data_IF_813949376221
#
_entry.id   IF_813949376221
#
_cell.length_a   1.000
_cell.length_b   1.000
_cell.length_c   1.000
_cell.angle_alpha   90.00
_cell.angle_beta   90.00
_cell.angle_gamma   90.00
#
_symmetry.space_group_name_H-M   'P 1'
#
loop_
_entity.id
_entity.type
_entity.pdbx_description
1 polymer ?
#
# COMPACT_ATOMS: atom_id res chain seq x y z
N UNK A 1 -61.70 -27.37 -13.12
CA UNK A 1 -62.61 -25.89 -13.36
C UNK A 1 -63.49 -26.27 -12.32
N UNK A 2 -62.93 -25.28 -11.57
CA UNK A 2 -64.70 -23.62 -10.47
C UNK A 2 -63.16 -22.83 -10.18
N UNK A 3 -63.35 -21.48 -10.88
CA UNK A 3 -62.97 -20.80 -10.24
C UNK A 3 -63.77 -19.96 -9.74
N UNK A 4 -63.94 -19.45 -8.22
CA UNK A 4 -64.55 -18.49 -7.42
C UNK A 4 -63.63 -17.56 -7.38
N UNK A 5 -64.38 -16.50 -8.00
CA UNK A 5 -64.17 -15.01 -7.84
C UNK A 5 -65.08 -14.06 -6.72
N UNK A 6 -64.30 -14.09 -5.44
CA UNK A 6 -64.84 -12.85 -4.49
C UNK A 6 -64.16 -11.08 -5.45
N UNK A 7 -65.29 -10.51 -5.43
CA UNK A 7 -65.16 -9.24 -5.37
C UNK A 7 -65.37 -8.76 -4.49
N UNK A 8 -64.32 -7.96 -3.71
CA UNK A 8 -64.38 -7.09 -2.22
C UNK A 8 -64.22 -5.51 -2.71
N UNK A 9 -65.21 -4.77 -2.37
CA UNK A 9 -65.35 -3.54 -2.93
C UNK A 9 -64.51 -2.31 -2.23
N UNK A 10 -64.22 -1.24 -2.96
CA UNK A 10 -63.67 0.21 -2.62
C UNK A 10 -63.77 0.24 -1.29
N UNK A 11 -62.62 1.25 -0.47
CA UNK A 11 -62.92 1.86 0.46
C UNK A 11 -61.33 3.23 -0.25
N UNK A 12 -61.54 4.25 -0.50
CA UNK A 12 -60.75 4.91 -0.19
C UNK A 12 -60.05 5.90 0.39
N UNK A 13 -59.11 6.00 1.64
CA UNK A 13 -58.99 6.44 2.97
C UNK A 13 -58.15 7.20 2.03
N UNK A 14 -58.64 8.57 1.75
CA UNK A 14 -57.50 9.99 1.71
C UNK A 14 -57.14 9.63 2.88
N UNK A 15 -55.28 9.21 2.93
CA UNK A 15 -54.75 10.13 4.47
C UNK A 15 -53.98 11.45 3.73
N UNK A 16 -54.25 12.81 4.34
CA UNK A 16 -53.66 13.77 4.02
C UNK A 16 -51.86 13.77 4.33
N UNK A 17 -51.35 14.24 3.51
CA UNK A 17 -49.50 14.39 3.81
C UNK A 17 -49.74 15.80 4.35
N UNK A 18 -48.69 15.22 5.50
CA UNK A 18 -48.20 15.99 6.19
C UNK A 18 -46.73 16.42 5.59
N UNK A 19 -46.17 17.67 5.79
CA UNK A 19 -45.63 17.75 5.07
C UNK A 19 -44.46 17.57 6.21
N UNK A 20 -43.81 16.12 6.61
CA UNK A 20 -42.20 16.05 7.54
C UNK A 20 -41.61 17.79 7.02
N UNK A 21 -40.98 18.18 8.09
CA UNK A 21 -39.92 19.08 7.95
C UNK A 21 -38.95 18.56 7.85
N UNK A 22 -37.94 18.17 7.13
CA UNK A 22 -36.92 17.70 6.92
C UNK A 22 -35.70 18.43 8.02
N UNK A 23 -35.72 17.77 9.36
CA UNK A 23 -34.88 18.26 10.49
C UNK A 23 -33.24 17.50 10.02
N UNK A 24 -32.65 18.94 9.58
CA UNK A 24 -31.69 18.55 9.49
C UNK A 24 -30.60 18.54 10.23
N UNK A 25 -30.70 17.34 11.30
CA UNK A 25 -29.75 16.68 12.50
C UNK A 25 -28.38 17.22 11.77
N UNK A 26 -27.75 17.91 12.30
CA UNK A 26 -25.99 18.25 12.31
C UNK A 26 -25.11 16.67 12.99
N UNK A 27 -24.74 16.05 11.83
CA UNK A 27 -23.38 15.15 12.90
C UNK A 27 -22.94 15.64 14.06
N UNK A 28 -22.61 14.70 15.26
CA UNK A 28 -22.21 15.35 16.23
C UNK A 28 -20.35 15.48 15.67
N UNK A 29 -19.92 16.56 16.13
CA UNK A 29 -18.21 16.83 15.70
C UNK A 29 -17.60 15.59 16.45
N UNK A 30 -16.61 15.09 15.36
CA UNK A 30 -15.64 14.20 16.30
C UNK A 30 -14.75 15.04 16.85
N UNK A 31 -14.37 13.84 17.98
CA UNK A 31 -13.51 14.56 19.11
C UNK A 31 -12.50 15.12 18.76
N UNK A 32 -12.19 15.51 19.12
CA UNK A 32 -10.33 16.40 19.10
C UNK A 32 -9.13 15.26 18.39
N UNK A 33 -8.34 15.06 18.23
CA UNK A 33 -7.16 14.62 18.23
C UNK A 33 -6.00 15.24 18.54
N UNK A 34 -5.10 14.35 19.25
CA UNK A 34 -4.36 15.52 19.96
C UNK A 34 -2.85 15.99 19.26
N UNK A 35 -3.24 16.07 18.42
CA UNK A 35 -2.23 16.68 17.71
C UNK A 35 -2.54 17.56 16.31
N UNK A 36 -3.30 18.74 16.83
CA UNK A 36 -3.38 20.21 16.19
C UNK A 36 -2.58 21.19 16.32
N UNK A 37 -1.68 21.16 14.96
CA UNK A 37 -0.72 21.51 15.30
C UNK A 37 -1.13 23.17 15.45
N UNK A 38 -0.72 23.66 16.66
CA UNK A 38 0.05 24.86 17.07
C UNK A 38 0.54 25.89 15.82
N UNK A 39 -0.11 26.32 14.93
CA UNK A 39 0.35 27.43 13.87
C UNK A 39 -0.13 28.75 14.90
N UNK A 40 0.63 29.19 15.73
CA UNK A 40 0.76 30.10 15.92
C UNK A 40 1.28 31.51 14.25
N UNK A 41 -0.37 31.77 14.13
CA UNK A 41 -0.80 33.21 13.27
C UNK A 41 0.10 34.31 13.58
N UNK A 42 1.45 34.09 13.60
CA UNK A 42 1.86 35.59 13.83
C UNK A 42 1.00 36.94 13.53
N UNK A 43 0.44 37.65 14.22
CA UNK A 43 -0.10 38.97 13.72
C UNK A 43 0.62 39.68 12.92
N UNK A 44 0.68 39.87 11.71
CA UNK A 44 1.45 40.78 10.78
C UNK A 44 1.87 40.53 9.39
N UNK A 45 1.12 39.30 8.67
CA UNK A 45 1.06 39.33 6.99
C UNK A 45 0.04 40.01 6.36
N UNK A 46 0.04 40.63 5.52
CA UNK A 46 -0.38 41.75 4.64
C UNK A 46 -1.29 40.63 3.97
N UNK A 47 -2.84 41.19 3.99
CA UNK A 47 -3.97 39.95 3.70
C UNK A 47 -4.21 39.47 2.06
N UNK A 48 -3.84 38.38 1.59
CA UNK A 48 -4.01 37.72 0.47
C UNK A 48 -4.73 38.15 -0.15
N UNK A 49 -5.03 38.86 -1.73
CA UNK A 49 -5.93 39.63 -2.10
C UNK A 49 -6.23 38.19 -3.55
N UNK A 50 -7.61 37.56 -3.09
CA UNK A 50 -7.79 36.74 -3.96
C UNK A 50 -8.34 37.34 -5.22
N UNK A 51 -7.74 37.49 -5.93
CA UNK A 51 -8.37 37.94 -7.34
C UNK A 51 -9.16 36.69 -8.23
N UNK A 52 -10.57 37.55 -8.42
CA UNK A 52 -11.61 36.20 -9.15
C UNK A 52 -11.05 36.10 -10.15
N UNK A 53 -10.94 34.38 -10.67
CA UNK A 53 -10.71 34.25 -11.98
C UNK A 53 -11.77 35.01 -12.99
N UNK A 54 -11.22 35.33 -14.00
CA UNK A 54 -12.26 35.27 -15.36
C UNK A 54 -13.00 34.40 -15.95
N UNK A 55 -13.86 34.02 -16.33
CA UNK A 55 -14.83 32.91 -16.79
C UNK A 55 -14.42 32.70 -18.13
N UNK A 56 -13.51 31.49 -18.10
CA UNK A 56 -13.35 30.93 -19.37
C UNK A 56 -14.07 30.14 -20.32
N UNK A 57 -14.29 30.61 -21.52
CA UNK A 57 -15.46 30.19 -22.37
C UNK A 57 -15.12 29.02 -22.95
N UNK A 58 -16.10 27.93 -22.85
CA UNK A 58 -15.82 26.93 -23.47
C UNK A 58 -16.04 26.67 -24.59
N UNK A 59 -15.01 26.63 -25.64
CA UNK A 59 -14.73 25.97 -26.97
C UNK A 59 -14.20 24.70 -26.82
N UNK A 60 -15.41 23.80 -27.56
CA UNK A 60 -14.79 22.27 -27.72
C UNK A 60 -14.06 22.30 -29.03
N UNK A 61 -12.63 21.51 -28.34
CA UNK A 61 -11.76 20.97 -30.04
C UNK A 61 -11.53 19.80 -29.10
N UNK A 62 -11.93 18.97 -30.06
CA UNK A 62 -11.47 17.42 -29.78
C UNK A 62 -10.21 17.22 -30.67
N UNK A 63 -9.12 16.54 -30.02
CA UNK A 63 -8.20 15.54 -30.03
C UNK A 63 -7.28 14.88 -28.62
N UNK A 64 -6.48 13.95 -29.32
CA UNK A 64 -5.82 13.39 -27.96
C UNK A 64 -5.22 13.80 -27.24
N UNK A 65 -4.99 14.50 -26.28
CA UNK A 65 -3.75 14.81 -25.44
C UNK A 65 -2.78 14.05 -24.87
N UNK A 66 -1.61 14.17 -25.55
CA UNK A 66 -0.79 13.48 -24.97
C UNK A 66 -0.30 13.48 -23.45
N UNK A 67 -0.33 12.45 -22.61
CA UNK A 67 -0.03 12.07 -21.64
C UNK A 67 1.40 12.64 -21.38
N UNK A 68 1.20 14.16 -20.23
CA UNK A 68 2.48 14.43 -19.96
C UNK A 68 2.45 13.50 -18.49
N UNK A 69 3.68 12.41 -18.40
CA UNK A 69 4.27 12.18 -18.06
C UNK A 69 5.04 13.26 -16.87
N UNK A 70 4.50 13.24 -15.74
CA UNK A 70 4.65 13.89 -14.44
C UNK A 70 6.32 13.14 -14.06
N UNK A 71 7.12 14.15 -13.79
CA UNK A 71 8.71 13.89 -13.33
C UNK A 71 8.26 13.07 -12.37
N UNK A 72 9.45 11.70 -12.17
CA UNK A 72 9.67 10.81 -11.10
C UNK A 72 10.02 11.41 -9.93
N UNK A 73 9.67 12.35 -9.29
CA UNK A 73 10.08 12.42 -7.47
C UNK A 73 9.71 10.79 -7.40
N UNK A 74 10.67 10.30 -6.96
CA UNK A 74 10.40 8.83 -6.61
C UNK A 74 11.87 8.33 -5.97
N UNK A 75 12.31 9.51 -5.22
CA UNK A 75 13.76 9.51 -4.44
C UNK A 75 13.99 9.41 -3.53
N UNK A 76 13.21 8.33 -2.65
CA UNK A 76 13.30 7.79 -1.19
C UNK A 76 14.42 7.09 -1.28
N UNK A 77 15.66 7.33 -0.30
CA UNK A 77 16.93 7.09 -0.32
C UNK A 77 17.26 5.62 -1.23
N UNK A 78 17.45 5.47 -1.99
CA UNK A 78 17.32 4.19 -3.33
C UNK A 78 18.38 3.51 -2.74
N UNK A 79 17.83 2.35 -2.76
CA UNK A 79 18.91 0.99 -2.58
C UNK A 79 20.02 1.13 -3.91
N UNK A 80 21.43 1.26 -3.60
CA UNK A 80 22.07 1.80 -4.52
C UNK A 80 21.90 1.21 -6.19
N UNK A 81 21.37 1.61 -7.18
CA UNK A 81 20.98 1.15 -8.57
C UNK A 81 22.40 0.82 -8.55
N UNK A 82 22.20 -0.02 -9.75
CA UNK A 82 23.68 -0.45 -10.58
C UNK A 82 24.08 0.48 -11.66
N UNK A 83 25.72 0.96 -10.65
CA UNK A 83 26.54 1.95 -11.62
C UNK A 83 27.12 1.31 -12.80
N UNK A 84 26.54 2.08 -14.22
CA UNK A 84 27.17 1.37 -15.49
C UNK A 84 28.56 0.47 -15.62
N UNK A 85 28.51 -0.52 -15.48
CA UNK A 85 29.97 -1.06 -15.67
C UNK A 85 30.05 -1.74 -14.57
N UNK A 86 29.48 -1.69 -13.39
CA UNK A 86 29.29 -2.93 -12.65
C UNK A 86 28.99 -3.88 -13.25
N UNK A 87 29.53 -4.85 -13.95
CA UNK A 87 29.43 -6.67 -14.17
C UNK A 87 29.38 -7.04 -12.33
N UNK A 88 28.52 -6.15 -11.71
CA UNK A 88 27.63 -6.84 -10.61
C UNK A 88 27.41 -8.17 -10.64
N UNK A 89 28.61 -8.69 -10.12
CA UNK A 89 28.62 -10.48 -9.69
C UNK A 89 27.96 -10.36 -8.27
N UNK A 90 26.61 -11.09 -8.60
CA UNK A 90 25.90 -11.26 -6.88
C UNK A 90 26.81 -11.83 -6.44
N UNK A 91 26.92 -10.98 -5.08
CA UNK A 91 27.71 -11.84 -4.04
C UNK A 91 28.11 -13.18 -4.37
N UNK A 92 28.99 -14.47 -4.63
CA UNK A 92 29.33 -15.38 -4.74
C UNK A 92 27.91 -16.28 -3.60
N UNK A 93 26.85 -16.86 -4.40
CA UNK A 93 26.20 -18.33 -3.55
C UNK A 93 27.26 -18.39 -2.92
N UNK A 94 27.20 -18.64 -1.66
CA UNK A 94 27.79 -19.97 -1.47
C UNK A 94 26.53 -21.19 -0.61
N UNK A 95 26.75 -22.23 -1.52
CA UNK A 95 26.17 -23.17 -1.38
C UNK A 95 26.27 -23.99 0.07
N UNK A 96 27.61 -23.76 0.83
CA UNK A 96 27.86 -24.12 2.18
C UNK A 96 27.69 -23.44 3.46
N UNK A 97 26.95 -22.05 3.32
CA UNK A 97 26.50 -21.03 3.71
C UNK A 97 25.41 -22.16 4.62
N UNK A 98 25.84 -23.05 5.61
CA UNK A 98 24.72 -23.49 6.75
C UNK A 98 24.67 -22.39 7.83
N UNK A 99 23.50 -22.29 7.92
CA UNK A 99 22.80 -20.98 8.79
C UNK A 99 22.77 -21.33 10.37
N UNK A 100 23.61 -21.12 11.17
CA UNK A 100 24.06 -21.24 12.51
C UNK A 100 22.71 -21.90 13.59
N UNK A 101 21.52 -21.50 13.32
CA UNK A 101 20.27 -21.92 13.51
C UNK A 101 19.38 -21.85 12.37
N UNK A 102 18.18 -23.28 12.76
CA UNK A 102 16.85 -22.82 12.14
C UNK A 102 16.08 -22.31 12.28
N UNK A 103 15.53 -21.77 11.41
CA UNK A 103 14.38 -20.43 11.66
C UNK A 103 15.06 -18.97 11.12
N UNK A 104 13.79 -18.27 11.70
CA UNK A 104 13.89 -16.33 11.23
C UNK A 104 14.91 -15.53 12.43
N UNK A 105 15.54 -15.33 11.69
CA UNK A 105 16.44 -14.29 12.13
C UNK A 105 16.63 -12.66 11.59
N UNK A 106 16.22 -11.69 12.43
CA UNK A 106 16.50 -10.47 12.05
C UNK A 106 17.52 -9.82 12.58
N UNK A 107 17.74 -9.16 11.47
CA UNK A 107 18.69 -8.01 11.36
C UNK A 107 18.50 -7.09 12.76
N UNK A 108 19.77 -6.27 13.69
CA UNK A 108 19.18 -5.44 14.53
C UNK A 108 18.73 -3.85 13.89
N UNK A 109 17.64 -3.81 14.68
CA UNK A 109 16.94 -3.00 14.65
C UNK A 109 15.13 -3.28 13.41
N UNK A 110 15.87 -4.29 13.12
CA UNK A 110 14.35 -5.23 12.28
C UNK A 110 13.66 -6.04 13.26
N UNK A 111 12.13 -5.88 13.06
CA UNK A 111 11.34 -6.88 14.14
C UNK A 111 10.22 -7.16 12.91
N UNK A 112 10.21 -8.06 13.18
CA UNK A 112 8.86 -9.48 12.15
C UNK A 112 7.62 -8.87 12.95
N UNK A 113 7.77 -8.09 13.92
CA UNK A 113 5.84 -8.16 15.32
C UNK A 113 5.65 -7.55 14.64
N UNK A 114 6.05 -6.25 13.66
CA UNK A 114 4.60 -5.14 13.14
C UNK A 114 4.15 -6.02 11.73
N UNK A 115 4.64 -6.93 11.17
CA UNK A 115 3.91 -7.88 10.11
C UNK A 115 3.00 -8.31 10.66
N UNK A 116 2.01 -8.06 9.47
CA UNK A 116 0.60 -8.99 9.27
C UNK A 116 0.73 -10.35 9.55
N UNK A 117 -0.20 -10.82 10.12
CA UNK A 117 -0.39 -12.74 10.36
C UNK A 117 0.10 -13.40 9.24
N UNK A 118 -0.55 -12.97 7.65
CA UNK A 118 -0.56 -12.97 6.41
C UNK A 118 1.43 -13.42 6.04
N UNK A 119 1.90 -12.23 6.28
CA UNK A 119 3.52 -12.32 6.00
C UNK A 119 4.27 -12.96 6.70
N UNK A 120 3.58 -13.11 8.46
CA UNK A 120 3.97 -14.23 8.97
C UNK A 120 4.20 -15.65 8.97
N UNK A 121 2.90 -16.21 8.01
CA UNK A 121 2.54 -16.99 7.39
C UNK A 121 3.60 -17.45 6.65
N UNK A 122 3.60 -16.38 5.44
CA UNK A 122 4.49 -16.97 4.31
C UNK A 122 6.41 -17.12 4.79
N UNK A 123 6.68 -16.23 5.53
CA UNK A 123 8.15 -16.03 6.27
C UNK A 123 8.04 -17.99 6.92
N UNK A 124 7.24 -18.38 7.51
CA UNK A 124 7.24 -19.64 8.00
C UNK A 124 7.17 -20.75 6.94
N UNK A 125 6.20 -20.75 5.97
CA UNK A 125 6.36 -21.09 5.13
C UNK A 125 7.69 -21.50 4.39
N UNK A 126 8.45 -20.64 4.53
CA UNK A 126 10.08 -20.12 3.40
C UNK A 126 10.90 -20.81 4.30
N UNK A 127 10.54 -20.76 5.30
CA UNK A 127 11.65 -21.25 6.76
C UNK A 127 11.52 -23.06 6.38
N UNK A 128 10.11 -22.87 6.54
CA UNK A 128 9.93 -24.59 6.71
C UNK A 128 10.40 -25.48 4.72
N UNK A 129 10.74 -24.61 4.32
CA UNK A 129 10.97 -25.09 2.50
C UNK A 129 12.16 -25.02 2.70
N UNK A 130 12.90 -23.91 3.26
CA UNK A 130 14.02 -23.56 2.54
C UNK A 130 14.99 -23.86 3.79
N UNK A 131 14.80 -23.72 4.56
CA UNK A 131 15.71 -22.99 6.39
C UNK A 131 15.16 -22.12 6.66
N UNK A 132 16.97 -21.55 7.27
CA UNK A 132 16.84 -20.34 7.98
C UNK A 132 16.75 -19.27 6.54
N UNK A 133 16.05 -18.25 7.59
CA UNK A 133 15.48 -16.85 6.85
C UNK A 133 15.83 -16.01 7.74
N UNK A 134 16.62 -14.66 6.70
CA UNK A 134 17.17 -13.30 7.00
C UNK A 134 16.76 -12.36 7.19
N UNK A 135 15.47 -11.71 7.98
CA UNK A 135 14.75 -10.77 7.82
C UNK A 135 16.05 -9.50 7.82
N UNK A 136 15.73 -8.73 6.95
CA UNK A 136 16.26 -7.39 7.18
C UNK A 136 15.92 -6.08 6.98
N UNK A 137 14.41 -6.03 6.32
CA UNK A 137 13.66 -4.95 6.75
C UNK A 137 12.37 -5.04 6.68
N UNK A 138 11.35 -4.79 7.41
CA UNK A 138 10.00 -5.11 7.58
C UNK A 138 9.50 -3.25 7.73
N UNK A 139 9.46 -2.51 8.56
CA UNK A 139 9.11 -1.06 8.43
C UNK A 139 10.27 -0.19 8.46
N UNK A 140 9.79 0.58 7.79
CA UNK A 140 10.41 1.81 7.14
C UNK A 140 9.88 3.04 7.68
N UNK A 141 10.47 4.07 8.09
CA UNK A 141 9.84 5.65 8.71
C UNK A 141 9.81 5.88 7.39
N UNK A 142 8.70 7.37 7.09
CA UNK A 142 8.43 7.76 5.71
C UNK A 142 9.34 8.32 4.94
N UNK A 143 10.62 9.02 5.51
CA UNK A 143 11.70 9.92 5.29
C UNK A 143 12.59 8.83 4.70
N UNK A 144 12.59 7.53 4.65
CA UNK A 144 13.36 6.47 4.15
C UNK A 144 12.88 5.41 3.04
N UNK A 145 11.63 5.75 3.39
CA UNK A 145 10.41 4.82 2.32
C UNK A 145 9.80 5.40 1.07
N UNK A 146 9.94 5.11 -0.41
CA UNK A 146 9.53 5.78 -1.47
C UNK A 146 8.44 5.91 -1.07
N UNK A 147 7.76 6.89 -1.90
CA UNK A 147 6.21 7.12 -2.36
C UNK A 147 5.48 6.02 -2.73
N UNK A 148 4.03 5.33 -1.81
CA UNK A 148 3.81 4.24 -1.58
C UNK A 148 4.04 2.86 -1.33
N UNK A 149 5.66 3.08 -0.63
CA UNK A 149 5.63 1.95 -0.32
C UNK A 149 5.29 1.47 1.05
N UNK A 150 5.09 -0.25 0.61
CA UNK A 150 4.38 -1.10 1.40
C UNK A 150 5.35 -1.30 3.23
N UNK A 151 6.47 -0.99 3.19
CA UNK A 151 7.08 -0.80 4.07
C UNK A 151 7.12 -0.14 5.66
N UNK A 152 5.88 1.38 4.58
CA UNK A 152 5.22 2.13 5.38
C UNK A 152 4.25 1.33 6.48
N UNK A 153 3.82 0.89 5.83
CA UNK A 153 2.40 0.17 6.79
C UNK A 153 2.65 -1.42 7.37
N UNK A 154 3.87 -1.68 7.41
CA UNK A 154 4.60 -3.00 7.78
C UNK A 154 4.37 -3.94 6.92
N UNK A 155 3.35 -3.84 5.46
CA UNK A 155 2.79 -4.59 4.58
C UNK A 155 3.73 -5.53 3.81
N UNK A 156 5.28 -4.83 3.90
CA UNK A 156 5.93 -5.37 3.49
C UNK A 156 7.43 -5.88 3.93
N UNK A 157 8.55 -6.88 3.51
CA UNK A 157 9.30 -7.59 4.20
C UNK A 157 10.33 -8.05 2.86
N UNK A 158 11.75 -7.51 3.61
CA UNK A 158 12.95 -7.56 2.76
C UNK A 158 14.00 -8.89 3.54
N UNK A 159 14.30 -10.22 2.87
CA UNK A 159 15.10 -11.04 3.35
C UNK A 159 15.96 -11.78 2.65
N UNK A 160 16.69 -12.57 3.15
CA UNK A 160 17.54 -13.75 2.55
C UNK A 160 17.30 -14.69 3.07
N UNK A 161 17.70 -15.57 2.62
CA UNK A 161 17.69 -17.39 2.85
C UNK A 161 18.97 -17.54 2.19
N UNK A 162 20.27 -17.52 2.97
CA UNK A 162 21.06 -18.34 3.47
C UNK A 162 21.53 -20.00 1.92
N UNK A 163 22.15 -20.15 1.40
CA UNK A 163 22.22 -21.81 1.05
C UNK A 163 21.33 -21.59 -0.22
N UNK A 164 20.60 -20.45 -0.48
CA UNK A 164 19.27 -20.86 -1.57
C UNK A 164 19.61 -19.78 -2.27
N UNK A 165 19.32 -19.63 -3.75
CA UNK A 165 19.39 -18.65 -4.39
C UNK A 165 18.51 -18.18 -4.94
N UNK A 166 18.26 -16.46 -4.33
CA UNK A 166 17.19 -15.66 -4.39
C UNK A 166 16.16 -15.67 -5.43
N UNK A 167 16.45 -15.99 -6.49
CA UNK A 167 15.21 -16.00 -7.49
C UNK A 167 14.40 -17.56 -7.47
N UNK A 168 15.22 -18.29 -7.33
CA UNK A 168 14.53 -20.13 -7.06
C UNK A 168 13.35 -19.86 -5.38
N UNK A 169 13.68 -18.91 -4.45
CA UNK A 169 12.70 -18.44 -3.39
C UNK A 169 11.47 -17.44 -3.66
N UNK A 170 12.56 -16.35 -4.60
CA UNK A 170 10.76 -15.75 -5.35
C UNK A 170 9.73 -16.44 -6.03
N UNK A 171 10.28 -17.22 -6.80
CA UNK A 171 9.35 -18.20 -7.94
C UNK A 171 8.66 -19.29 -7.34
N UNK A 172 8.73 -19.48 -6.08
CA UNK A 172 7.78 -20.25 -5.26
C UNK A 172 7.13 -19.58 -4.74
N UNK A 173 7.61 -18.12 -4.07
CA UNK A 173 6.77 -17.41 -3.40
C UNK A 173 5.97 -16.62 -3.94
N UNK A 174 6.31 -16.47 -5.18
CA UNK A 174 4.92 -15.51 -6.26
C UNK A 174 3.94 -16.32 -6.86
N UNK A 175 4.04 -17.64 -6.29
CA UNK A 175 2.61 -18.90 -6.37
C UNK A 175 1.71 -18.54 -5.12
N UNK A 176 2.39 -18.11 -4.18
CA UNK A 176 1.43 -17.66 -3.05
C UNK A 176 0.45 -17.08 -3.12
N UNK A 177 -1.28 -16.85 -3.12
CA UNK A 177 -1.84 -16.27 -3.55
C UNK A 177 -1.47 -14.68 -2.41
N UNK A 178 -0.97 -14.93 -1.46
CA UNK A 178 -1.10 -13.79 -0.46
C UNK A 178 -0.05 -12.92 -1.26
N UNK A 179 1.12 -13.46 -1.69
CA UNK A 179 2.03 -12.69 -2.11
C UNK A 179 1.50 -11.49 -3.04
N UNK A 180 1.53 -10.60 -3.07
CA UNK A 180 1.50 -9.10 -4.25
C UNK A 180 2.64 -9.04 -4.76
N UNK A 181 3.67 -7.68 -4.70
CA UNK A 181 4.29 -7.25 -5.00
C UNK A 181 5.74 -8.16 -4.40
N UNK A 182 6.28 -8.74 -5.57
CA UNK A 182 7.62 -8.91 -5.75
C UNK A 182 8.91 -8.62 -6.51
N UNK A 183 10.17 -8.73 -6.03
CA UNK A 183 10.97 -8.17 -6.46
C UNK A 183 12.56 -9.14 -6.19
N UNK A 184 13.67 -8.82 -6.62
CA UNK A 184 14.72 -9.72 -6.44
C UNK A 184 15.78 -8.82 -6.71
N UNK A 185 16.66 -8.05 -5.62
CA UNK A 185 17.33 -6.65 -5.83
C UNK A 185 18.50 -7.58 -6.26
N UNK A 186 19.57 -6.45 -6.93
CA UNK A 186 20.90 -7.36 -7.43
C UNK A 186 21.46 -7.61 -5.83
N UNK A 187 21.39 -7.14 -4.90
CA UNK A 187 22.38 -7.67 -3.96
C UNK A 187 22.12 -8.55 -3.50
N UNK A 188 21.02 -9.36 -3.97
CA UNK A 188 20.55 -10.96 -3.50
C UNK A 188 19.33 -11.27 -2.45
N UNK A 189 18.86 -9.94 -1.90
CA UNK A 189 17.75 -9.52 -1.37
C UNK A 189 16.06 -9.61 -1.56
N UNK A 190 15.32 -10.43 -1.56
CA UNK A 190 13.87 -10.83 -1.36
C UNK A 190 13.22 -9.82 -0.96
N UNK A 191 12.32 -9.36 -1.74
CA UNK A 191 11.38 -8.31 -1.54
C UNK A 191 10.16 -8.79 -1.78
N UNK A 192 9.00 -8.92 -0.59
CA UNK A 192 7.79 -9.55 -1.02
C UNK A 192 6.38 -8.41 0.15
N UNK A 193 5.45 -8.29 -0.62
CA UNK A 193 4.49 -6.81 -0.04
C UNK A 193 3.41 -7.52 -0.50
N UNK A 194 2.10 -7.35 0.52
CA UNK A 194 0.69 -7.44 0.29
C UNK A 194 -0.01 -7.20 -0.65
N UNK A 195 0.73 -5.95 -1.56
CA UNK A 195 0.14 -5.34 -2.35
C UNK A 195 -0.82 -5.96 -3.61
N UNK A 196 -0.94 -4.72 -4.37
CA UNK A 196 -1.18 -5.50 -6.51
C UNK A 196 -0.20 -6.51 -6.56
N UNK A 197 -0.34 -7.40 -7.35
CA UNK A 197 0.53 -7.79 -7.69
C UNK A 197 1.02 -7.28 -9.57
N UNK A 198 2.16 -6.38 -9.51
CA UNK A 198 2.87 -6.02 -10.45
C UNK A 198 4.39 -6.43 -11.05
N UNK A 199 4.46 -6.62 -12.51
CA UNK A 199 5.81 -6.27 -12.74
C UNK A 199 6.27 -5.18 -12.08
N UNK A 200 8.12 -5.38 -11.91
CA UNK A 200 8.68 -5.07 -11.00
C UNK A 200 10.50 -4.43 -11.67
#
# INVERSE_FOLDING_TARGET
MRRVVLAGTCAAGMAFGHPAAAQMMLAPLPPERPFDLDLQIKPGAPPIVVVPAAPIEASAVSGPAPTLAQPDDDEGPEWPQRTPGQVGEEPAFDPDEKPDKPGISTDPGTSIVCLPPVLKAILGKISDKYGAVKVTSTWRPPWRARRGSYHKRCEAMDFRVPGVRPRVVLEWARNLPEVGGNKVYWNGLIHIDTGPRRPW
#
